data_IF_692532713333
#
_entry.id   IF_692532713333
#
_cell.length_a   1.000
_cell.length_b   1.000
_cell.length_c   1.000
_cell.angle_alpha   90.00
_cell.angle_beta   90.00
_cell.angle_gamma   90.00
#
_symmetry.space_group_name_H-M   'P 1'
#
loop_
_entity.id
_entity.type
_entity.pdbx_description
1 polymer ?
#
# COMPACT_ATOMS: atom_id res chain seq x y z
N UNK A 1 26.38 4.51 -14.16
CA UNK A 1 25.25 4.68 -13.81
C UNK A 1 24.58 6.00 -14.45
N UNK A 2 23.23 5.96 -15.09
CA UNK A 2 22.86 7.37 -15.37
C UNK A 2 20.97 6.99 -15.74
N UNK A 3 20.70 7.81 -14.82
CA UNK A 3 19.25 8.35 -15.03
C UNK A 3 18.78 9.85 -15.30
N UNK A 4 17.85 9.77 -15.95
CA UNK A 4 17.12 11.06 -16.52
C UNK A 4 15.96 10.86 -16.76
N UNK A 5 15.46 12.33 -16.04
CA UNK A 5 13.28 11.90 -16.87
C UNK A 5 13.23 13.12 -16.76
N UNK A 6 11.88 13.56 -17.18
CA UNK A 6 10.98 15.07 -16.72
C UNK A 6 9.74 14.36 -16.45
N UNK A 7 9.35 15.35 -15.43
CA UNK A 7 7.99 14.81 -14.69
C UNK A 7 6.82 15.27 -15.52
N UNK A 8 5.72 14.78 -15.35
CA UNK A 8 4.77 15.32 -16.16
C UNK A 8 4.03 16.46 -15.63
N UNK A 9 3.66 17.22 -15.62
CA UNK A 9 3.65 18.80 -14.88
C UNK A 9 2.17 18.63 -14.76
N UNK A 10 1.04 17.57 -15.03
CA UNK A 10 -0.64 17.44 -14.84
C UNK A 10 -0.55 16.11 -13.82
N UNK A 11 0.48 15.25 -14.39
CA UNK A 11 0.20 14.00 -14.03
C UNK A 11 0.97 13.55 -12.61
N UNK A 12 1.58 14.30 -11.97
CA UNK A 12 3.13 14.45 -11.00
C UNK A 12 2.37 14.15 -9.67
N UNK A 13 1.60 14.41 -9.28
CA UNK A 13 0.36 14.38 -8.70
C UNK A 13 0.89 13.10 -7.63
N UNK A 14 0.65 12.06 -8.40
CA UNK A 14 0.55 10.55 -7.60
C UNK A 14 1.80 10.04 -7.00
N UNK A 15 2.77 10.50 -7.71
CA UNK A 15 4.29 10.39 -7.07
C UNK A 15 4.46 11.57 -5.77
N UNK A 16 3.56 12.44 -5.51
CA UNK A 16 3.96 13.19 -4.44
C UNK A 16 3.51 12.72 -3.33
N UNK A 17 1.86 12.12 -3.74
CA UNK A 17 1.33 11.13 -2.92
C UNK A 17 1.58 9.72 -2.50
N UNK A 18 2.16 8.95 -3.19
CA UNK A 18 2.89 7.90 -2.65
C UNK A 18 3.76 8.36 -1.60
N UNK A 19 5.14 9.34 -2.04
CA UNK A 19 5.87 9.70 -1.18
C UNK A 19 5.39 10.47 0.56
N UNK A 20 3.86 11.59 0.11
CA UNK A 20 3.46 12.00 1.36
C UNK A 20 2.68 11.26 1.87
N UNK A 21 2.43 9.80 1.73
CA UNK A 21 1.69 8.60 2.08
C UNK A 21 2.83 8.35 2.71
N UNK A 22 3.94 7.27 2.33
CA UNK A 22 5.05 7.00 3.15
C UNK A 22 5.57 8.17 4.51
N UNK A 23 5.39 9.31 3.95
CA UNK A 23 6.41 10.17 5.31
C UNK A 23 5.26 9.94 6.55
N UNK A 24 4.09 10.04 6.20
CA UNK A 24 2.73 9.39 6.99
C UNK A 24 2.70 8.74 8.36
N UNK A 25 2.74 7.25 6.96
CA UNK A 25 3.01 5.77 7.26
C UNK A 25 4.70 5.71 8.60
N UNK A 26 5.84 6.20 7.86
CA UNK A 26 6.76 5.89 9.00
C UNK A 26 6.90 6.95 10.04
N UNK A 27 5.66 8.10 10.15
CA UNK A 27 5.60 8.47 11.16
C UNK A 27 4.60 8.25 11.95
N UNK A 28 3.98 7.15 11.82
CA UNK A 28 2.83 6.79 12.89
C UNK A 28 3.46 5.24 13.06
N UNK A 29 4.13 4.57 12.70
CA UNK A 29 4.91 3.40 13.27
C UNK A 29 5.53 3.35 14.28
N UNK A 30 5.59 2.45 15.02
CA UNK A 30 6.02 2.21 16.49
C UNK A 30 7.33 2.66 16.54
N UNK A 31 8.12 1.55 15.09
CA UNK A 31 9.94 1.05 15.52
C UNK A 31 10.18 2.06 14.00
N UNK A 32 10.22 2.91 13.72
CA UNK A 32 10.95 3.42 13.15
C UNK A 32 12.63 3.66 12.69
N UNK A 33 13.20 3.02 13.59
CA UNK A 33 14.56 2.90 13.29
C UNK A 33 14.84 1.36 12.31
N UNK A 34 13.62 0.86 12.06
CA UNK A 34 13.60 -0.66 11.58
C UNK A 34 12.88 -0.13 10.26
N UNK A 35 11.97 0.92 9.80
CA UNK A 35 11.68 1.12 8.30
C UNK A 35 12.96 1.70 7.27
N UNK A 36 12.86 1.16 6.21
CA UNK A 36 13.59 1.55 5.13
C UNK A 36 12.80 1.85 3.85
N UNK A 37 13.33 2.89 3.34
CA UNK A 37 12.81 2.93 2.36
C UNK A 37 13.46 3.47 0.93
N UNK A 38 13.13 2.65 0.07
CA UNK A 38 13.34 2.55 -1.08
C UNK A 38 12.95 3.19 -2.56
N UNK A 39 13.99 3.42 -3.86
CA UNK A 39 13.47 4.04 -4.90
C UNK A 39 14.16 2.22 -6.16
N UNK A 40 13.41 2.25 -6.64
CA UNK A 40 13.86 0.97 -7.92
C UNK A 40 13.44 1.11 -8.90
N UNK A 41 14.34 2.03 -9.73
CA UNK A 41 14.02 2.09 -11.24
C UNK A 41 14.14 0.91 -11.94
N UNK A 42 13.19 0.51 -12.90
CA UNK A 42 13.49 -0.78 -13.81
C UNK A 42 13.36 -0.45 -15.56
N UNK A 43 12.94 -1.24 -15.96
CA UNK A 43 13.02 -0.79 -17.71
C UNK A 43 11.26 0.01 -17.81
N UNK A 44 10.24 -0.39 -17.41
CA UNK A 44 9.05 0.04 -17.78
C UNK A 44 8.18 0.59 -16.32
N UNK A 45 9.10 0.95 -15.45
CA UNK A 45 8.00 1.15 -13.91
C UNK A 45 9.55 1.69 -13.05
N UNK A 46 8.78 2.45 -12.04
CA UNK A 46 9.22 3.08 -11.05
C UNK A 46 8.59 2.21 -9.88
N UNK A 47 9.47 1.95 -8.96
CA UNK A 47 8.56 0.74 -7.75
C UNK A 47 9.24 2.22 -6.83
N UNK A 48 8.36 2.57 -5.31
CA UNK A 48 8.53 2.73 -4.45
C UNK A 48 8.50 1.88 -3.52
N UNK A 49 9.52 1.59 -2.62
CA UNK A 49 8.98 0.47 -1.53
C UNK A 49 9.34 0.57 -0.19
N UNK A 50 8.30 0.63 1.00
CA UNK A 50 8.56 1.09 2.55
C UNK A 50 8.32 -0.41 2.66
N UNK A 51 9.82 -1.29 3.38
CA UNK A 51 9.51 -2.51 4.33
C UNK A 51 9.78 -1.88 5.36
N UNK A 52 8.59 -2.54 6.82
CA UNK A 52 9.00 -2.29 8.40
C UNK A 52 9.03 -3.60 8.79
N UNK A 53 10.36 -3.78 9.69
CA UNK A 53 9.98 -4.66 10.41
C UNK A 53 9.72 -4.21 11.98
N UNK A 54 8.81 -4.94 12.81
CA UNK A 54 8.72 -4.60 14.40
C UNK A 54 9.28 -6.47 14.52
N UNK A 55 10.46 -6.35 15.97
CA UNK A 55 10.96 -7.36 16.54
C UNK A 55 11.04 -8.39 15.99
N UNK A 56 11.68 -9.55 16.49
CA UNK A 56 12.12 -10.75 16.21
C UNK A 56 11.23 -12.02 15.74
N UNK A 57 9.67 -11.37 15.25
CA UNK A 57 8.56 -12.08 14.79
C UNK A 57 8.28 -11.67 14.08
N UNK A 58 8.69 -11.94 12.35
CA UNK A 58 7.76 -11.57 11.34
C UNK A 58 6.78 -10.22 11.02
N UNK A 59 6.42 -9.42 11.67
CA UNK A 59 5.74 -8.36 11.67
C UNK A 59 6.18 -7.63 10.62
N UNK A 60 5.28 -7.78 9.50
CA UNK A 60 6.03 -6.60 8.55
C UNK A 60 4.94 -6.06 7.73
N UNK A 61 5.12 -4.92 8.02
CA UNK A 61 4.49 -4.38 7.21
C UNK A 61 5.07 -3.82 5.97
N UNK A 62 4.44 -3.77 4.48
CA UNK A 62 4.85 -3.75 3.29
C UNK A 62 4.05 -3.13 2.69
N UNK A 63 5.06 -1.65 1.80
CA UNK A 63 4.34 -1.08 0.90
C UNK A 63 4.99 -0.75 -0.07
N UNK A 64 4.36 -1.36 -1.09
CA UNK A 64 4.81 -1.04 -2.87
C UNK A 64 4.08 -0.27 -3.42
N UNK A 65 4.39 0.42 -4.27
CA UNK A 65 3.52 1.32 -5.09
C UNK A 65 4.55 1.24 -6.88
N UNK A 66 4.15 0.80 -7.17
CA UNK A 66 4.61 0.15 -8.75
C UNK A 66 3.88 1.08 -9.77
N UNK A 67 4.56 2.77 -9.83
CA UNK A 67 3.94 3.41 -11.14
C UNK A 67 4.83 2.96 -12.37
N UNK A 68 3.97 2.91 -13.64
CA UNK A 68 4.46 3.33 -14.63
C UNK A 68 4.63 4.64 -15.46
N UNK A 69 6.36 4.39 -15.90
CA UNK A 69 6.53 5.64 -16.22
C UNK A 69 5.70 6.49 -16.98
N UNK A 70 4.71 6.17 -17.91
CA UNK A 70 3.72 6.86 -18.49
C UNK A 70 3.01 7.75 -17.12
N UNK A 71 2.67 7.10 -16.36
CA UNK A 71 1.58 7.65 -15.94
C UNK A 71 2.71 9.02 -14.57
N UNK A 72 3.94 9.01 -14.51
CA UNK A 72 5.17 9.45 -14.00
C UNK A 72 5.60 10.88 -15.14
N UNK A 73 5.77 10.38 -15.74
CA UNK A 73 6.82 11.10 -16.34
C UNK A 73 6.32 11.57 -18.17
N UNK A 74 6.90 12.72 -18.42
CA UNK A 74 5.92 12.94 -19.80
C UNK A 74 6.54 12.05 -21.03
N UNK A 75 8.01 11.55 -20.96
CA UNK A 75 8.33 10.36 -21.72
C UNK A 75 9.54 9.75 -21.21
N UNK A 76 9.57 8.28 -21.88
CA UNK A 76 10.78 7.32 -21.09
C UNK A 76 11.24 8.15 -20.64
N UNK A 77 11.73 7.64 -19.94
CA UNK A 77 13.36 7.45 -18.96
C UNK A 77 14.16 7.07 -19.31
N UNK A 78 15.48 8.09 -19.31
CA UNK A 78 16.72 7.61 -19.72
C UNK A 78 17.86 7.08 -18.53
N UNK A 79 17.64 5.14 -18.98
CA UNK A 79 17.99 4.81 -18.11
C UNK A 79 19.36 3.55 -18.07
N UNK A 80 20.44 3.26 -18.30
CA UNK A 80 21.65 2.81 -17.99
C UNK A 80 22.73 2.34 -16.71
N UNK A 81 22.04 1.34 -16.78
CA UNK A 81 22.73 0.57 -15.34
C UNK A 81 23.74 -0.71 -16.34
N UNK A 82 24.80 -0.74 -15.26
CA UNK A 82 25.61 -2.43 -15.73
C UNK A 82 25.07 -3.99 -15.21
N UNK A 83 23.49 -3.35 -13.81
CA UNK A 83 22.72 -4.44 -13.38
C UNK A 83 21.66 -4.12 -14.35
N UNK A 84 21.43 -4.65 -15.44
CA UNK A 84 20.36 -4.78 -16.48
C UNK A 84 19.65 -3.40 -16.29
N UNK A 85 20.04 -2.35 -16.66
CA UNK A 85 19.28 -1.20 -16.28
C UNK A 85 18.29 -1.38 -15.57
N UNK A 86 18.60 -1.86 -14.26
CA UNK A 86 17.61 -1.30 -12.65
C UNK A 86 19.28 -0.89 -12.12
N UNK A 87 18.51 0.27 -11.32
CA UNK A 87 19.22 0.93 -10.29
C UNK A 87 18.59 0.96 -9.19
N UNK A 88 18.79 1.08 -8.02
CA UNK A 88 18.17 0.85 -6.47
C UNK A 88 18.66 2.35 -5.62
N UNK A 89 18.16 2.73 -5.15
CA UNK A 89 18.78 3.82 -4.07
C UNK A 89 17.74 3.98 -2.89
N UNK A 90 17.96 4.59 -2.02
CA UNK A 90 17.81 4.87 -0.53
C UNK A 90 17.95 6.31 -0.23
N UNK A 91 16.89 6.29 0.42
CA UNK A 91 16.89 8.04 1.36
C UNK A 91 15.95 7.85 1.84
N UNK A 92 15.83 9.32 2.78
CA UNK A 92 14.65 9.30 3.70
C UNK A 92 13.64 10.05 2.51
N UNK A 93 12.33 9.68 2.34
CA UNK A 93 11.33 9.92 1.45
C UNK A 93 10.91 11.42 1.95
N UNK A 94 11.15 12.33 3.30
CA UNK A 94 10.93 13.33 3.61
C UNK A 94 11.78 14.36 2.81
N UNK A 95 12.72 14.08 1.94
CA UNK A 95 13.48 14.83 1.33
C UNK A 95 12.87 14.99 -0.04
N UNK A 96 12.23 14.42 -0.76
CA UNK A 96 11.94 14.71 -2.01
C UNK A 96 10.16 15.39 -2.00
N UNK A 97 10.12 15.80 -0.98
CA UNK A 97 8.42 16.30 -0.59
C UNK A 97 8.19 18.00 -0.98
N UNK A 98 9.83 18.79 -0.80
CA UNK A 98 10.01 19.98 -1.05
C UNK A 98 10.04 19.98 -2.45
N UNK A 99 11.08 19.15 -3.04
CA UNK A 99 10.93 19.13 -4.58
C UNK A 99 10.23 18.94 -5.45
N UNK A 100 9.29 17.53 -4.93
CA UNK A 100 8.13 17.52 -5.74
C UNK A 100 7.07 18.42 -5.49
N UNK A 101 6.86 19.05 -4.67
CA UNK A 101 5.79 19.97 -4.52
C UNK A 101 6.08 21.25 -5.65
N UNK A 102 7.52 22.04 -5.52
CA UNK A 102 8.15 22.83 -6.30
C UNK A 102 7.93 22.72 -7.65
N UNK A 103 7.95 21.37 -8.44
CA UNK A 103 7.62 20.26 -9.69
C UNK A 103 6.08 20.86 -10.29
N UNK A 104 5.40 20.76 -9.38
CA UNK A 104 4.00 20.94 -9.68
C UNK A 104 3.93 22.22 -10.21
N UNK A 105 4.83 23.40 -9.47
CA UNK A 105 4.19 24.50 -10.38
C UNK A 105 5.21 25.43 -11.32
N UNK A 106 6.46 24.34 -11.75
CA UNK A 106 7.70 24.42 -12.35
C UNK A 106 7.09 23.95 -14.03
N UNK A 107 7.29 24.98 -14.79
CA UNK A 107 7.00 24.36 -16.25
C UNK A 107 7.98 23.01 -16.82
N UNK A 108 8.86 22.96 -16.24
CA UNK A 108 9.47 21.93 -16.66
C UNK A 108 10.05 21.02 -15.24
N UNK A 109 10.06 20.25 -14.80
CA UNK A 109 11.46 19.78 -14.35
C UNK A 109 12.10 17.98 -14.89
N UNK A 110 13.28 18.55 -14.88
CA UNK A 110 14.12 17.30 -15.16
C UNK A 110 14.56 16.59 -13.92
N UNK A 111 14.44 15.38 -13.69
CA UNK A 111 15.32 14.68 -12.72
C UNK A 111 16.05 14.36 -13.35
N UNK A 112 17.59 13.76 -11.97
CA UNK A 112 18.66 13.42 -13.04
C UNK A 112 19.41 12.45 -11.96
N UNK A 113 19.91 11.34 -11.54
CA UNK A 113 21.01 10.93 -10.74
C UNK A 113 22.38 11.14 -11.15
N UNK A 114 22.95 11.61 -10.47
CA UNK A 114 24.24 12.15 -10.52
C UNK A 114 25.07 12.37 -9.55
N UNK A 115 26.16 12.28 -10.03
CA UNK A 115 27.32 12.42 -8.91
C UNK A 115 27.75 14.50 -8.72
N UNK A 116 27.44 14.85 -6.99
CA UNK A 116 27.69 16.13 -6.77
C UNK A 116 28.81 16.24 -5.59
N UNK A 117 29.73 16.94 -5.71
CA UNK A 117 30.86 17.15 -4.71
C UNK A 117 31.00 15.70 -4.29
N UNK A 118 31.29 14.77 -4.66
CA UNK A 118 31.77 13.38 -4.14
C UNK A 118 30.28 12.64 -3.68
N UNK A 119 29.08 12.98 -3.66
CA UNK A 119 28.14 12.35 -3.03
C UNK A 119 27.09 12.04 -4.29
N UNK A 120 26.40 10.95 -4.36
CA UNK A 120 25.59 10.51 -4.92
C UNK A 120 24.02 11.28 -4.95
N UNK A 121 23.50 12.39 -5.33
CA UNK A 121 22.22 12.94 -5.84
C UNK A 121 21.10 12.50 -6.39
N UNK A 122 20.21 12.78 -6.07
CA UNK A 122 18.77 13.06 -7.22
C UNK A 122 18.40 14.61 -7.17
N UNK A 123 18.51 14.73 -8.05
CA UNK A 123 18.62 16.24 -8.53
C UNK A 123 17.29 16.41 -9.57
N UNK A 124 16.66 17.59 -8.64
CA UNK A 124 15.28 18.00 -9.51
C UNK A 124 15.87 19.44 -10.25
N UNK A 125 15.87 19.55 -11.25
CA UNK A 125 16.44 20.92 -11.80
C UNK A 125 15.27 21.36 -12.57
N UNK A 126 14.63 22.39 -12.17
CA UNK A 126 13.22 23.52 -12.80
C UNK A 126 13.61 24.83 -13.37
N UNK A 127 12.64 24.39 -14.21
CA UNK A 127 11.95 26.03 -14.74
C UNK A 127 10.76 26.56 -14.29
N UNK A 128 11.01 27.53 -13.61
CA UNK A 128 10.24 28.51 -13.07
C UNK A 128 9.94 29.53 -13.76
N UNK A 129 8.25 30.06 -14.47
CA UNK A 129 7.94 30.69 -15.19
C UNK A 129 7.48 31.71 -13.93
N UNK A 130 7.60 33.10 -13.94
CA UNK A 130 7.09 34.19 -12.99
C UNK A 130 5.90 34.94 -13.44
N UNK A 131 5.15 35.34 -12.82
CA UNK A 131 3.82 36.44 -13.05
C UNK A 131 4.48 36.97 -14.34
N UNK A 132 5.62 37.45 -14.05
CA UNK A 132 6.21 38.96 -15.29
C UNK A 132 6.95 38.11 -16.44
N UNK A 133 6.72 37.26 -16.52
CA UNK A 133 6.60 36.20 -17.85
C UNK A 133 8.32 36.11 -17.61
N UNK A 134 9.22 36.32 -16.87
CA UNK A 134 10.92 36.10 -16.17
C UNK A 134 10.83 34.41 -15.68
N UNK A 135 11.64 33.81 -16.47
CA UNK A 135 11.89 32.34 -16.11
C UNK A 135 13.46 32.44 -15.09
N UNK A 136 13.42 31.44 -14.08
CA UNK A 136 14.60 31.53 -13.49
C UNK A 136 14.75 29.47 -13.19
N UNK A 137 15.91 29.23 -13.13
CA UNK A 137 16.11 28.07 -12.58
C UNK A 137 16.68 27.36 -11.39
N UNK A 138 15.54 26.47 -11.17
CA UNK A 138 15.93 26.26 -9.54
C UNK A 138 16.18 24.67 -9.38
N UNK A 139 17.11 24.08 -8.98
CA UNK A 139 17.57 22.66 -8.19
C UNK A 139 18.03 22.59 -7.07
N UNK A 140 16.78 21.35 -6.74
CA UNK A 140 16.97 20.63 -5.22
C UNK A 140 17.95 19.74 -5.79
N UNK A 141 18.96 19.10 -4.95
CA UNK A 141 19.16 18.56 -4.48
C UNK A 141 18.80 16.89 -3.41
N UNK A 142 18.79 15.94 -3.72
CA UNK A 142 18.36 14.83 -2.76
C UNK A 142 19.52 14.32 -2.51
N UNK A 143 20.16 14.61 -1.42
CA UNK A 143 21.26 13.01 -1.06
C UNK A 143 20.67 11.56 -1.24
N UNK A 144 21.37 10.82 -2.02
CA UNK A 144 21.11 9.34 -1.90
C UNK A 144 21.90 7.84 -1.51
N UNK A 145 21.56 7.39 -1.27
CA UNK A 145 22.83 5.65 -1.09
C UNK A 145 22.08 5.26 -2.29
N UNK A 146 23.08 4.62 -3.11
CA UNK A 146 22.99 3.87 -4.52
C UNK A 146 23.22 2.60 -4.18
N UNK A 147 22.31 1.58 -4.15
CA UNK A 147 22.25 0.22 -3.71
C UNK A 147 23.00 -0.35 -4.55
N UNK A 148 23.68 -1.56 -3.90
CA UNK A 148 24.98 -2.50 -5.22
C UNK A 148 23.61 -3.31 -5.57
N UNK A 149 24.09 -3.86 -6.56
CA UNK A 149 23.02 -4.64 -7.96
C UNK A 149 22.76 -5.82 -6.84
N UNK A 150 23.11 -6.34 -6.02
CA UNK A 150 22.71 -7.58 -5.19
C UNK A 150 21.43 -7.19 -4.32
N UNK A 151 21.69 -6.37 -3.87
CA UNK A 151 20.42 -5.77 -2.72
C UNK A 151 19.48 -5.03 -3.80
N UNK A 152 19.92 -4.56 -4.73
CA UNK A 152 18.68 -3.99 -5.75
C UNK A 152 18.03 -5.11 -6.06
N UNK A 153 18.47 -6.58 -6.28
CA UNK A 153 17.87 -7.43 -7.06
C UNK A 153 16.85 -7.95 -6.47
N UNK A 154 17.01 -8.21 -4.79
CA UNK A 154 16.94 -8.58 -3.32
C UNK A 154 15.32 -7.77 -2.86
N UNK A 155 15.06 -6.23 -3.48
CA UNK A 155 13.89 -5.43 -3.19
C UNK A 155 12.96 -5.45 -4.16
N UNK A 156 12.28 -7.47 -3.64
CA UNK A 156 10.96 -7.53 -4.17
C UNK A 156 9.82 -7.16 -3.44
N UNK A 157 8.75 -6.42 -3.75
CA UNK A 157 7.66 -6.10 -2.76
C UNK A 157 6.73 -7.74 -2.44
N UNK A 158 6.67 -7.74 -1.28
CA UNK A 158 6.07 -9.06 -0.77
C UNK A 158 4.96 -9.50 -1.69
N UNK A 159 3.90 -8.86 -2.22
CA UNK A 159 2.50 -8.90 -2.85
C UNK A 159 3.50 -9.95 -4.27
N UNK A 160 4.56 -9.06 -4.49
CA UNK A 160 4.87 -10.46 -5.63
C UNK A 160 6.16 -11.57 -5.69
N UNK A 161 6.71 -11.67 -4.28
CA UNK A 161 7.67 -12.86 -4.04
C UNK A 161 6.44 -13.70 -4.65
N UNK A 162 6.52 -14.59 -5.26
CA UNK A 162 6.21 -16.11 -5.90
C UNK A 162 6.59 -16.97 -4.97
N UNK A 163 8.01 -16.93 -4.50
CA UNK A 163 8.30 -17.76 -3.44
C UNK A 163 7.92 -17.79 -2.64
N UNK A 164 7.43 -16.92 -1.73
CA UNK A 164 6.92 -16.60 -0.79
C UNK A 164 5.38 -16.94 -0.38
N UNK A 165 4.71 -15.69 -1.29
CA UNK A 165 3.26 -15.59 -1.28
C UNK A 165 2.46 -15.64 -2.46
N UNK A 166 3.41 -16.05 -3.69
CA UNK A 166 2.59 -16.47 -5.05
C UNK A 166 0.91 -17.37 -4.93
N UNK A 167 1.01 -18.12 -4.34
CA UNK A 167 -0.43 -19.00 -4.22
C UNK A 167 -1.24 -18.40 -2.98
N UNK A 168 -1.18 -17.40 -2.36
CA UNK A 168 -1.27 -17.21 -1.33
C UNK A 168 -2.53 -15.66 -1.41
N UNK A 169 -2.52 -14.78 -2.32
CA UNK A 169 -3.17 -14.32 -2.57
C UNK A 169 -4.93 -14.15 -2.91
N UNK A 170 -5.76 -14.39 -2.20
CA UNK A 170 -7.01 -15.02 -2.67
C UNK A 170 -7.55 -14.15 -4.01
N UNK A 171 -8.29 -15.04 -4.85
CA UNK A 171 -9.06 -14.10 -6.36
C UNK A 171 -10.22 -13.16 -5.63
N UNK A 172 -10.74 -13.72 -4.54
CA UNK A 172 -11.36 -12.78 -3.92
C UNK A 172 -11.21 -11.47 -3.21
N UNK A 173 -11.64 -10.57 -2.94
CA UNK A 173 -11.30 -8.97 -2.47
C UNK A 173 -12.49 -8.67 -2.56
N UNK A 174 -12.59 -7.31 -1.34
CA UNK A 174 -13.57 -6.99 -0.81
C UNK A 174 -13.27 -5.19 -0.85
N UNK A 175 -14.84 -4.38 -0.95
CA UNK A 175 -14.50 -3.48 -1.13
C UNK A 175 -13.50 -2.79 0.51
N UNK A 176 -12.75 -1.95 0.74
CA UNK A 176 -12.21 -1.49 2.04
C UNK A 176 -13.94 -0.91 2.55
N UNK A 177 -14.18 -0.97 4.49
CA UNK A 177 -14.77 0.57 4.57
C UNK A 177 -14.09 1.72 4.82
N UNK A 178 -14.79 2.80 4.47
CA UNK A 178 -14.30 4.02 4.15
C UNK A 178 -13.37 4.31 5.25
N UNK A 179 -12.17 4.81 4.66
CA UNK A 179 -10.86 4.59 5.28
C UNK A 179 -10.76 5.57 6.90
N UNK A 180 -12.03 6.69 6.30
CA UNK A 180 -11.87 7.84 7.91
C UNK A 180 -12.91 7.37 8.81
N UNK A 181 -13.73 6.64 8.51
CA UNK A 181 -14.25 5.74 9.42
C UNK A 181 -14.15 4.79 10.11
N UNK A 182 -12.64 3.88 9.60
CA UNK A 182 -12.08 2.50 10.06
C UNK A 182 -10.59 3.94 10.99
N UNK A 183 -10.28 4.93 10.54
CA UNK A 183 -9.36 5.42 11.40
C UNK A 183 -9.84 6.47 12.76
N UNK A 184 -11.09 6.82 12.57
CA UNK A 184 -11.96 7.46 13.36
C UNK A 184 -12.35 5.76 14.69
N UNK A 185 -12.53 4.72 14.33
CA UNK A 185 -12.98 3.75 15.36
C UNK A 185 -11.79 3.48 15.42
N UNK A 186 -10.36 2.85 14.85
CA UNK A 186 -9.39 2.50 15.71
C UNK A 186 -8.89 3.65 16.79
N UNK A 187 -9.32 5.12 16.22
CA UNK A 187 -8.60 6.11 17.49
C UNK A 187 -10.05 6.06 18.88
N UNK A 188 -10.56 6.00 18.69
CA UNK A 188 -11.49 5.22 19.87
C UNK A 188 -11.21 3.52 20.21
N UNK A 189 -10.79 3.11 20.04
CA UNK A 189 -10.25 1.65 20.67
C UNK A 189 -9.19 2.14 21.36
N UNK A 190 -8.13 2.81 20.66
CA UNK A 190 -7.08 3.18 21.11
C UNK A 190 -7.68 4.10 22.92
N UNK A 191 -8.64 4.88 23.02
CA UNK A 191 -9.06 5.32 24.00
C UNK A 191 -10.00 4.44 24.94
N UNK A 192 -9.98 3.16 24.64
CA UNK A 192 -9.87 1.58 25.49
C UNK A 192 -8.63 1.14 26.27
N UNK A 193 -7.50 1.77 25.48
CA UNK A 193 -6.57 1.11 25.99
C UNK A 193 -6.23 -0.61 24.80
N UNK A 194 -6.90 -0.29 23.62
CA UNK A 194 -6.99 -1.04 23.03
C UNK A 194 -5.80 -1.44 21.95
N UNK A 195 -4.63 -2.23 21.86
CA UNK A 195 -3.54 -2.68 21.33
C UNK A 195 -3.62 -3.64 19.92
N UNK A 196 -4.47 -4.58 19.99
CA UNK A 196 -4.69 -5.08 18.64
C UNK A 196 -6.51 -4.80 18.25
N UNK A 197 -6.53 -5.07 16.99
CA UNK A 197 -8.38 -5.31 16.29
C UNK A 197 -8.18 -6.58 15.69
N UNK A 198 -8.98 -7.34 15.99
CA UNK A 198 -9.24 -8.41 15.22
C UNK A 198 -9.97 -8.09 14.15
N UNK A 199 -9.98 -8.13 12.53
CA UNK A 199 -10.96 -8.01 11.68
C UNK A 199 -11.47 -9.35 10.96
N UNK A 200 -12.55 -9.44 11.18
CA UNK A 200 -13.27 -10.62 10.30
C UNK A 200 -14.17 -9.83 9.10
N UNK A 201 -14.33 -10.85 8.30
CA UNK A 201 -14.87 -10.17 7.01
C UNK A 201 -15.46 -11.38 6.77
N UNK A 202 -17.58 -11.37 6.74
CA UNK A 202 -17.98 -12.87 6.47
C UNK A 202 -18.60 -12.15 5.52
N UNK A 203 -18.86 -13.30 4.21
CA UNK A 203 -19.41 -13.05 2.78
C UNK A 203 -20.61 -14.23 3.42
N UNK A 204 -22.43 -13.80 3.14
CA UNK A 204 -23.39 -14.29 3.53
C UNK A 204 -23.53 -15.23 1.45
N UNK A 205 -23.34 -16.27 1.36
CA UNK A 205 -23.89 -16.54 -0.46
C UNK A 205 -25.34 -16.61 -0.62
N UNK A 206 -25.96 -16.20 0.93
CA UNK A 206 -27.81 -16.78 0.40
C UNK A 206 -28.09 -15.06 0.01
N UNK A 207 -27.78 -14.23 -0.45
CA UNK A 207 -28.32 -12.92 -0.49
C UNK A 207 -28.86 -12.81 -2.06
N UNK A 208 -28.47 -14.14 -2.51
CA UNK A 208 -28.41 -14.01 -4.05
C UNK A 208 -30.48 -14.61 -4.47
N UNK A 209 -30.52 -15.27 -3.30
CA UNK A 209 -32.20 -16.21 -3.29
C UNK A 209 -33.65 -14.90 -3.00
N UNK A 210 -33.42 -13.47 -2.84
CA UNK A 210 -34.44 -12.56 -2.86
C UNK A 210 -34.32 -11.47 -3.16
N UNK A 211 -34.61 -11.64 -4.71
CA UNK A 211 -35.57 -10.70 -5.22
C UNK A 211 -35.88 -10.59 -6.59
N UNK A 212 -36.75 -11.44 -7.09
CA UNK A 212 -37.42 -10.92 -8.41
C UNK A 212 -38.06 -9.94 -8.70
N UNK A 213 -37.37 -9.76 -10.40
CA UNK A 213 -37.92 -8.58 -10.95
C UNK A 213 -36.68 -7.41 -11.31
N UNK A 214 -35.91 -7.31 -12.25
CA UNK A 214 -35.59 -5.86 -13.07
C UNK A 214 -34.12 -5.83 -12.24
N UNK A 215 -33.34 -5.54 -13.29
CA UNK A 215 -32.08 -4.71 -13.55
C UNK A 215 -30.89 -5.19 -12.79
N UNK A 216 -29.78 -5.51 -13.45
CA UNK A 216 -28.68 -5.80 -13.46
C UNK A 216 -27.61 -6.69 -12.50
N UNK A 217 -26.86 -7.80 -12.73
CA UNK A 217 -26.04 -8.25 -12.13
C UNK A 217 -25.87 -7.57 -10.73
N UNK A 218 -26.97 -7.83 -9.25
CA UNK A 218 -26.56 -6.88 -8.45
C UNK A 218 -25.26 -7.77 -7.49
N UNK A 219 -24.13 -6.79 -7.26
CA UNK A 219 -22.67 -7.11 -6.82
C UNK A 219 -23.30 -7.63 -5.06
N UNK A 220 -22.42 -9.41 -4.89
CA UNK A 220 -22.38 -9.97 -3.54
C UNK A 220 -21.89 -8.95 -2.77
N UNK A 221 -22.32 -8.70 -1.72
CA UNK A 221 -21.79 -8.29 -0.56
C UNK A 221 -21.10 -9.03 0.66
N UNK A 222 -20.32 -8.57 1.75
CA UNK A 222 -20.01 -8.83 2.69
C UNK A 222 -19.62 -8.20 3.88
N UNK A 223 -19.40 -8.41 5.10
CA UNK A 223 -19.76 -7.83 6.31
C UNK A 223 -18.47 -7.60 6.97
N UNK A 224 -17.46 -6.23 7.32
CA UNK A 224 -16.76 -6.38 8.15
C UNK A 224 -16.83 -6.19 9.67
N UNK A 225 -16.16 -7.07 10.15
CA UNK A 225 -16.18 -7.02 11.97
C UNK A 225 -15.13 -6.18 12.21
N UNK A 226 -14.81 -5.45 13.25
CA UNK A 226 -13.97 -4.88 13.24
C UNK A 226 -13.79 -5.11 15.12
N UNK A 227 -13.20 -5.73 15.72
CA UNK A 227 -13.25 -6.00 17.25
C UNK A 227 -12.12 -5.91 18.09
N UNK A 228 -12.37 -4.81 18.95
CA UNK A 228 -10.79 -4.43 20.07
C UNK A 228 -10.19 -5.88 20.85
N UNK A 229 -9.21 -5.72 20.77
CA UNK A 229 -8.95 -6.69 21.83
C UNK A 229 -8.91 -6.41 23.48
N UNK A 230 -9.14 -7.08 24.80
CA UNK A 230 -9.25 -6.37 26.24
C UNK A 230 -8.11 -6.38 26.55
N UNK A 231 -8.01 -5.06 26.98
CA UNK A 231 -6.80 -4.53 27.50
C UNK A 231 -6.44 -5.11 28.88
N UNK A 232 -5.39 -4.95 29.73
CA UNK A 232 -5.32 -5.58 31.01
C UNK A 232 -5.50 -4.57 32.38
N UNK A 233 -5.83 -3.18 31.72
CA UNK A 233 -6.35 -1.99 32.20
C UNK A 233 -7.96 -1.45 31.81
N UNK A 234 -8.37 -2.42 31.01
CA UNK A 234 -10.21 -2.09 30.54
C UNK A 234 -10.85 -3.05 30.12
N UNK A 235 -11.87 -3.59 30.97
CA UNK A 235 -12.96 -4.70 30.44
C UNK A 235 -13.57 -4.43 29.23
N UNK A 236 -13.79 -2.92 28.88
CA UNK A 236 -14.77 -2.70 27.31
C UNK A 236 -13.79 -2.81 26.19
N UNK A 237 -14.46 -3.76 25.31
CA UNK A 237 -14.03 -4.10 23.96
C UNK A 237 -15.14 -3.20 23.12
N UNK A 238 -14.72 -2.75 21.66
CA UNK A 238 -15.43 -2.32 20.79
C UNK A 238 -15.54 -3.25 19.73
N UNK A 239 -16.86 -3.16 19.41
CA UNK A 239 -17.68 -4.24 18.53
C UNK A 239 -18.29 -3.74 17.72
N UNK A 240 -17.58 -3.11 16.31
CA UNK A 240 -17.98 -2.39 15.07
C UNK A 240 -18.36 -3.48 13.77
N UNK A 241 -19.90 -3.10 12.91
CA UNK A 241 -20.18 -3.79 12.22
C UNK A 241 -19.88 -2.47 11.06
N UNK A 242 -19.32 -3.12 9.91
CA UNK A 242 -19.59 -2.12 8.51
C UNK A 242 -20.08 -3.26 7.63
N UNK A 243 -20.90 -2.81 6.95
CA UNK A 243 -22.46 -3.89 6.15
C UNK A 243 -22.27 -3.22 4.95
N UNK A 244 -22.44 -4.20 3.81
CA UNK A 244 -22.65 -3.54 2.73
C UNK A 244 -21.44 -3.50 2.19
N UNK A 245 -20.60 -4.01 2.18
CA UNK A 245 -18.90 -4.16 1.61
C UNK A 245 -18.96 -5.19 0.40
N UNK A 246 -19.11 -4.40 -0.66
CA UNK A 246 -18.72 -4.83 -2.11
C UNK A 246 -17.70 -5.95 -2.42
N UNK A 247 -18.14 -7.36 -2.45
CA UNK A 247 -16.97 -8.45 -3.44
C UNK A 247 -16.64 -8.27 -4.58
N UNK A 248 -15.72 -8.63 -4.44
CA UNK A 248 -14.77 -8.28 -6.39
C UNK A 248 -14.00 -9.78 -6.38
N UNK A 249 -14.44 -10.11 -7.22
CA UNK A 249 -13.10 -11.59 -8.00
C UNK A 249 -12.71 -11.00 -9.34
N UNK A 250 -11.03 -11.33 -9.13
CA UNK A 250 -10.50 -11.25 -10.02
C UNK A 250 -10.65 -12.28 -11.55
N UNK A 251 -10.43 -11.74 -12.47
CA UNK A 251 -10.47 -12.83 -13.83
C UNK A 251 -10.10 -14.27 -13.74
N UNK A 252 -9.95 -15.45 -14.05
CA UNK A 252 -9.90 -16.48 -13.24
C UNK A 252 -10.28 -16.98 -12.14
N UNK A 253 -11.48 -16.74 -11.62
CA UNK A 253 -12.35 -16.95 -10.37
C UNK A 253 -12.82 -18.73 -10.65
N UNK A 254 -12.25 -19.56 -10.25
CA UNK A 254 -12.52 -21.00 -10.26
C UNK A 254 -13.24 -21.31 -8.97
N UNK A 255 -14.31 -20.95 -8.37
CA UNK A 255 -14.92 -21.57 -7.40
C UNK A 255 -14.34 -22.62 -6.34
N UNK A 256 -13.53 -23.28 -7.25
CA UNK A 256 -13.07 -24.92 -6.54
C UNK A 256 -11.92 -24.48 -6.46
N UNK A 257 -11.00 -23.48 -5.99
CA UNK A 257 -9.71 -22.91 -5.46
C UNK A 257 -10.12 -22.41 -4.19
N UNK A 258 -11.58 -21.92 -3.62
CA UNK A 258 -11.80 -21.32 -2.45
C UNK A 258 -11.65 -22.29 -1.02
N UNK A 259 -10.42 -22.94 -1.24
CA UNK A 259 -10.04 -23.44 -0.05
C UNK A 259 -9.07 -22.61 1.26
N UNK A 260 -9.91 -22.16 1.89
CA UNK A 260 -9.55 -21.17 2.65
C UNK A 260 -10.20 -21.37 3.72
N UNK A 261 -10.39 -22.73 4.51
CA UNK A 261 -10.72 -22.87 6.10
C UNK A 261 -11.84 -23.66 5.43
N UNK A 262 -12.19 -24.72 4.85
CA UNK A 262 -13.14 -25.66 5.23
C UNK A 262 -13.23 -26.50 6.71
N UNK A 263 -11.43 -26.41 6.82
CA UNK A 263 -11.04 -27.16 8.22
C UNK A 263 -11.59 -26.13 9.19
N UNK A 264 -12.65 -26.35 9.54
CA UNK A 264 -13.03 -25.95 11.43
C UNK A 264 -14.72 -26.00 12.26
N UNK A 265 -15.10 -25.90 10.69
CA UNK A 265 -16.52 -26.03 11.21
C UNK A 265 -17.19 -27.26 10.56
N UNK A 266 -16.68 -28.94 10.76
CA UNK A 266 -17.71 -29.83 10.52
C UNK A 266 -18.72 -29.70 11.27
N UNK A 267 -19.81 -29.11 11.77
CA UNK A 267 -21.37 -28.79 12.22
C UNK A 267 -22.18 -29.08 10.79
N UNK A 268 -22.41 -29.98 10.39
CA UNK A 268 -23.87 -29.78 9.51
C UNK A 268 -24.95 -29.50 9.83
N UNK A 269 -25.38 -29.15 8.79
CA UNK A 269 -26.50 -27.96 8.75
C UNK A 269 -26.55 -26.16 8.98
N UNK A 270 -24.78 -25.41 8.84
CA UNK A 270 -25.25 -24.40 8.99
C UNK A 270 -24.78 -24.01 7.29
N UNK A 271 -25.50 -23.14 6.74
CA UNK A 271 -25.18 -22.57 5.28
C UNK A 271 -24.14 -21.88 5.06
N UNK A 272 -23.24 -22.13 4.34
CA UNK A 272 -21.93 -22.17 3.71
C UNK A 272 -21.69 -20.65 3.92
N UNK A 273 -20.78 -20.08 4.67
CA UNK A 273 -20.71 -18.91 5.04
C UNK A 273 -18.99 -19.13 4.77
N UNK A 274 -18.67 -18.00 3.60
CA UNK A 274 -16.94 -17.72 3.56
C UNK A 274 -16.77 -16.06 5.07
N UNK A 275 -15.70 -17.07 5.36
CA UNK A 275 -15.36 -16.40 6.77
C UNK A 275 -13.49 -16.15 6.84
N UNK A 276 -13.24 -15.51 7.03
CA UNK A 276 -11.95 -14.91 7.20
C UNK A 276 -11.83 -14.02 8.46
N UNK A 277 -10.47 -14.14 9.27
CA UNK A 277 -10.24 -13.48 10.38
C UNK A 277 -8.79 -13.64 10.53
N UNK A 278 -8.41 -12.60 10.90
CA UNK A 278 -6.85 -11.60 11.37
C UNK A 278 -7.10 -10.87 12.78
N UNK A 279 -5.62 -10.78 13.36
CA UNK A 279 -5.29 -9.99 14.22
C UNK A 279 -4.36 -8.83 13.86
N UNK A 280 -4.77 -7.51 14.26
CA UNK A 280 -3.21 -6.83 13.74
C UNK A 280 -2.73 -5.30 14.84
N UNK A 281 -1.60 -5.54 14.91
CA UNK A 281 -1.50 -4.17 15.40
C UNK A 281 -2.28 -2.82 14.85
N UNK A 282 -2.78 -1.97 16.17
CA UNK A 282 -4.06 -0.82 15.87
C UNK A 282 -2.98 0.12 14.88
N UNK A 283 -1.17 0.32 15.33
CA UNK A 283 -0.82 1.22 14.66
C UNK A 283 -0.12 1.39 13.55
N UNK A 284 -0.08 -0.24 13.32
CA UNK A 284 0.03 -0.55 11.81
C UNK A 284 -0.99 -0.33 10.96
N UNK A 285 -2.32 -0.75 11.33
CA UNK A 285 -3.80 -0.88 10.55
C UNK A 285 -3.56 0.85 10.42
N UNK A 286 -3.37 1.73 11.68
CA UNK A 286 -3.70 2.93 11.54
C UNK A 286 -2.78 3.74 10.34
N UNK A 287 -1.61 3.51 10.27
CA UNK A 287 -0.35 3.64 9.73
C UNK A 287 -0.50 3.68 8.02
N UNK A 288 -0.94 2.32 7.95
CA UNK A 288 -1.50 1.87 6.26
C UNK A 288 -2.98 3.14 5.87
N UNK A 289 -3.63 2.85 6.89
CA UNK A 289 -5.03 3.55 6.41
C UNK A 289 -4.96 5.02 6.02
N UNK A 290 -3.65 5.67 6.81
CA UNK A 290 -3.43 6.99 6.90
C UNK A 290 -2.80 7.22 5.24
N UNK A 291 -1.90 5.76 5.13
CA UNK A 291 -1.39 6.01 3.87
C UNK A 291 -2.14 5.65 2.67
N UNK A 292 -3.19 5.16 2.75
CA UNK A 292 -4.33 4.64 1.77
C UNK A 292 -5.46 6.15 1.49
N UNK A 293 -5.49 7.21 2.29
CA UNK A 293 -6.13 8.67 2.84
C UNK A 293 -5.55 9.26 1.83
N UNK A 294 -4.39 9.49 1.46
CA UNK A 294 -3.58 10.26 0.99
C UNK A 294 -3.24 10.32 -0.71
N UNK A 295 -3.94 8.98 -1.24
CA UNK A 295 -4.20 8.67 -2.70
C UNK A 295 -5.32 8.66 -2.92
N UNK A 296 -5.29 10.08 -4.01
CA UNK A 296 -6.42 10.78 -4.47
C UNK A 296 -7.02 9.59 -5.91
N UNK A 297 -8.33 9.44 -6.26
CA UNK A 297 -8.89 9.25 -7.17
C UNK A 297 -8.76 7.65 -7.32
N UNK A 298 -8.41 7.29 -6.35
CA UNK A 298 -8.33 5.86 -6.25
C UNK A 298 -9.36 4.71 -5.56
N UNK A 299 -9.49 3.73 -6.16
CA UNK A 299 -10.23 2.10 -5.26
C UNK A 299 -9.42 1.61 -4.81
N UNK A 300 -9.92 1.12 -3.25
CA UNK A 300 -8.82 0.27 -2.34
C UNK A 300 -9.75 -1.08 -2.28
N UNK A 301 -9.39 -2.54 -2.34
CA UNK A 301 -10.07 -3.67 -1.85
C UNK A 301 -8.96 -4.17 -1.29
N UNK A 302 -9.42 -4.59 0.00
CA UNK A 302 -8.77 -5.53 0.96
C UNK A 302 -9.13 -7.34 0.59
N UNK A 303 -8.49 -7.60 1.39
CA UNK A 303 -8.98 -9.57 1.66
C UNK A 303 -7.42 -9.93 2.94
N UNK A 304 -7.92 -11.23 3.47
CA UNK A 304 -7.08 -11.74 4.11
C UNK A 304 -6.42 -12.89 4.07
N UNK A 305 -5.29 -12.78 3.54
CA UNK A 305 -4.65 -14.23 2.87
C UNK A 305 -4.84 -15.58 3.90
N UNK A 306 -4.49 -16.82 3.51
CA UNK A 306 -4.22 -18.02 4.07
C UNK A 306 -3.31 -17.61 5.26
N UNK A 307 -1.92 -17.43 5.39
CA UNK A 307 -1.30 -16.94 5.82
C UNK A 307 -1.40 -15.44 7.00
N UNK A 308 -3.10 -15.44 7.40
CA UNK A 308 -3.24 -14.25 7.98
C UNK A 308 -2.91 -12.95 7.79
N UNK A 309 -2.44 -12.58 6.59
CA UNK A 309 -2.38 -10.92 6.08
C UNK A 309 -2.99 -10.11 5.75
N UNK A 310 -3.12 -9.06 5.97
CA UNK A 310 -4.08 -8.11 5.57
C UNK A 310 -3.93 -7.55 4.33
N UNK A 311 -4.20 -8.26 2.82
CA UNK A 311 -3.75 -7.43 1.81
C UNK A 311 -4.10 -6.70 1.10
N UNK A 312 -3.70 -5.43 1.15
CA UNK A 312 -4.74 -4.29 0.25
C UNK A 312 -4.38 -3.88 -1.28
N UNK A 313 -5.23 -3.82 -2.19
CA UNK A 313 -4.94 -3.61 -3.31
C UNK A 313 -5.43 -2.07 -3.34
N UNK A 314 -4.59 -0.89 -4.00
CA UNK A 314 -4.92 0.19 -4.84
C UNK A 314 -4.70 0.42 -5.87
N UNK A 315 -5.99 0.67 -6.70
CA UNK A 315 -5.31 0.73 -8.34
C UNK A 315 -6.44 1.97 -8.64
N UNK A 316 -6.07 2.27 -9.77
CA UNK A 316 -6.73 4.18 -10.41
C UNK A 316 -7.35 3.37 -11.62
N UNK A 317 -8.60 4.06 -11.35
CA UNK A 317 -9.73 4.02 -13.00
C UNK A 317 -9.13 4.19 -14.09
N UNK A 318 -8.37 5.08 -14.43
CA UNK A 318 -7.51 5.63 -15.72
C UNK A 318 -6.09 5.97 -16.01
N UNK A 319 -5.35 5.07 -14.40
CA UNK A 319 -4.02 4.70 -15.62
C UNK A 319 -3.32 3.12 -14.45
N UNK A 320 -2.49 2.11 -15.21
CA UNK A 320 -2.37 1.29 -15.00
C UNK A 320 -1.17 1.14 -13.91
N UNK A 321 -0.43 1.81 -13.33
CA UNK A 321 -0.22 1.98 -11.88
C UNK A 321 -1.19 1.43 -10.93
N UNK A 322 -0.15 0.62 -9.83
CA UNK A 322 -1.06 0.16 -8.52
C UNK A 322 0.00 0.18 -7.23
N UNK A 323 -0.89 0.14 -6.02
CA UNK A 323 -0.51 0.00 -4.82
C UNK A 323 -0.74 -1.25 -4.34
N UNK A 324 0.18 -1.89 -3.33
CA UNK A 324 -0.13 -2.76 -3.10
C UNK A 324 0.69 -2.79 -1.46
N UNK A 325 -0.32 -3.30 -0.53
CA UNK A 325 0.04 -2.98 0.99
C UNK A 325 -0.49 -4.61 1.39
N UNK A 326 1.07 -4.91 1.65
CA UNK A 326 0.78 -6.11 2.89
C UNK A 326 1.19 -6.09 4.13
N UNK A 327 0.32 -6.17 5.23
CA UNK A 327 0.35 -5.91 6.52
C UNK A 327 -0.24 -7.63 7.24
N UNK A 328 1.30 -8.39 7.95
CA UNK A 328 1.27 -9.59 8.50
C UNK A 328 0.57 -9.19 10.13
N UNK A 329 -0.48 -10.37 10.07
CA UNK A 329 -1.50 -10.84 11.81
C UNK A 329 -0.27 -10.60 12.78
N UNK A 330 -0.95 -9.96 13.77
CA UNK A 330 0.02 -11.21 15.47
C UNK A 330 -0.59 -12.09 15.44
N UNK A 331 0.76 -12.75 15.25
CA UNK A 331 0.78 -14.61 15.98
C UNK A 331 -0.11 -14.34 17.55
N UNK A 332 -0.98 -14.29 18.06
CA UNK A 332 -1.55 -14.32 19.19
C UNK A 332 -1.88 -16.03 20.54
N UNK A 333 -1.06 -16.73 19.74
CA UNK A 333 -0.49 -18.16 20.19
C UNK A 333 0.40 -17.96 20.94
N UNK A 334 1.17 -17.40 21.10
CA UNK A 334 2.24 -17.68 22.14
C UNK A 334 2.77 -16.27 23.47
N UNK A 335 1.25 -16.04 24.00
CA UNK A 335 1.11 -15.35 24.95
C UNK A 335 0.00 -15.95 26.10
N UNK A 336 0.24 -17.47 26.70
CA UNK A 336 -0.18 -18.13 27.58
C UNK A 336 0.27 -19.01 28.76
#
# INVERSE_FOLDING_TARGET
>A
MRFKATLLQRKSSILLECIQGFVKMMKGLPNKQNSRFYIKFEKNSLILLLTSYCNWDEQIADVSCRLKYEDVFFSEPVLESKNENIIGISLNPEALILPLRSSILAKETTLRLSKRDSQNVLSFSMIIETKKMSTFQLTHDCKVDVLKSKITNELIPLGEDGKRFGSEIPNTHFSLPPPKSLLRLFEKMKLVDSKYVEIEIVQDYNNEAQNNHDEGSKSQTCHFICTSDKSLNSTVSIKTFFNNCIVFHTENYDESRMIISQEQNRRTDEKELFRVFATFDINHLMSVLQFSTTISDSYCVATITQNKFLSMLIFFPNIESQISIFLASVNTKTTE
#
